data_IF_027642875839
#
_entry.id   IF_027642875839
#
_cell.length_a   1.000
_cell.length_b   1.000
_cell.length_c   1.000
_cell.angle_alpha   90.00
_cell.angle_beta   90.00
_cell.angle_gamma   90.00
#
_symmetry.space_group_name_H-M   'P 1'
#
loop_
_entity.id
_entity.type
_entity.pdbx_description
1 polymer ?
#
# COMPACT_ATOMS: atom_id res chain seq x y z
N UNK A 1 14.59 16.83 -1.71
CA UNK A 1 13.20 17.42 -1.56
C UNK A 1 12.62 15.88 -0.99
N UNK A 2 11.62 16.14 -0.26
CA UNK A 2 11.16 14.94 0.28
C UNK A 2 10.22 14.12 -0.62
N UNK A 3 10.48 12.74 -0.75
CA UNK A 3 9.89 12.19 -1.40
C UNK A 3 8.29 11.44 -1.05
N UNK A 4 8.12 11.95 0.01
CA UNK A 4 6.65 12.03 0.77
C UNK A 4 6.98 13.16 1.40
N UNK A 5 5.42 13.70 1.41
CA UNK A 5 5.31 15.18 1.78
C UNK A 5 3.89 15.06 2.46
N UNK A 6 3.47 15.41 3.68
CA UNK A 6 2.33 15.65 4.41
C UNK A 6 2.19 16.70 4.90
N UNK A 7 1.10 17.64 4.92
CA UNK A 7 0.86 18.60 5.26
C UNK A 7 -0.72 18.95 5.64
N UNK A 8 -1.03 19.69 7.17
CA UNK A 8 -2.12 20.05 7.41
C UNK A 8 -2.98 18.61 7.14
N UNK A 9 -2.50 17.49 7.21
CA UNK A 9 -3.94 16.62 7.22
C UNK A 9 -4.91 16.42 8.14
N UNK A 10 -5.95 16.12 7.90
CA UNK A 10 -6.97 15.96 8.68
C UNK A 10 -7.79 15.82 8.15
N UNK A 11 -8.69 14.37 8.97
CA UNK A 11 -10.06 13.70 8.89
C UNK A 11 -11.12 13.64 10.53
N UNK A 12 -12.14 13.74 9.68
CA UNK A 12 -12.93 13.41 10.57
C UNK A 12 -14.09 12.65 10.28
N UNK A 13 -14.78 12.32 11.22
CA UNK A 13 -16.05 11.15 10.84
C UNK A 13 -17.11 11.67 11.88
N UNK A 14 -18.00 12.37 11.46
CA UNK A 14 -19.21 13.05 12.03
C UNK A 14 -18.49 14.18 12.99
N UNK A 15 -19.00 13.98 14.33
CA UNK A 15 -18.29 14.93 15.58
C UNK A 15 -16.50 14.29 16.15
N UNK A 16 -16.17 13.19 15.49
CA UNK A 16 -15.00 12.74 15.75
C UNK A 16 -13.98 13.41 15.18
N UNK A 17 -12.70 13.64 15.04
CA UNK A 17 -11.74 14.23 14.65
C UNK A 17 -10.62 13.02 14.65
N UNK A 18 -10.65 12.31 14.05
CA UNK A 18 -9.81 11.27 14.04
C UNK A 18 -8.01 11.20 13.73
N UNK A 19 -8.00 12.19 12.44
CA UNK A 19 -6.65 12.85 12.58
C UNK A 19 -7.02 14.54 12.36
N UNK A 20 -6.12 14.91 12.94
CA UNK A 20 -6.02 16.83 12.93
C UNK A 20 -4.10 17.31 12.77
N UNK A 21 -4.19 18.03 11.65
CA UNK A 21 -3.70 18.69 11.34
C UNK A 21 -1.61 17.92 11.48
N UNK A 22 -2.02 16.63 10.73
CA UNK A 22 -0.42 15.99 10.80
C UNK A 22 0.21 16.64 9.70
N UNK A 23 1.43 16.64 9.79
CA UNK A 23 2.42 16.80 9.01
C UNK A 23 3.28 16.12 9.11
N UNK A 24 4.56 16.26 8.22
CA UNK A 24 5.63 15.45 8.17
C UNK A 24 6.64 15.19 6.66
N UNK A 25 7.48 14.84 6.80
CA UNK A 25 8.19 14.60 5.66
C UNK A 25 9.11 13.02 5.89
N UNK A 26 9.47 12.55 4.36
CA UNK A 26 9.91 11.17 4.35
C UNK A 26 11.10 11.21 3.14
N UNK A 27 12.06 11.29 3.22
CA UNK A 27 13.17 11.04 2.53
C UNK A 27 13.18 9.83 1.53
N UNK A 28 13.98 9.48 0.77
CA UNK A 28 13.90 8.43 -0.39
C UNK A 28 14.27 7.61 0.66
N UNK A 29 14.11 6.39 0.68
CA UNK A 29 14.58 5.40 1.61
C UNK A 29 14.90 5.24 3.22
N UNK A 30 14.24 6.24 3.33
CA UNK A 30 13.74 6.74 5.27
C UNK A 30 12.49 5.54 5.78
N UNK A 31 12.55 5.20 6.81
CA UNK A 31 11.71 4.31 7.44
C UNK A 31 10.99 5.39 8.44
N UNK A 32 9.83 5.34 8.23
CA UNK A 32 8.51 5.98 8.82
C UNK A 32 7.78 5.00 9.85
N UNK A 33 8.04 5.09 11.25
CA UNK A 33 7.12 4.27 12.26
C UNK A 33 5.83 4.89 12.43
N UNK A 34 4.86 4.70 12.87
CA UNK A 34 3.41 5.39 13.18
C UNK A 34 3.42 4.63 14.30
N UNK A 35 3.62 5.01 15.93
CA UNK A 35 3.52 4.23 16.77
C UNK A 35 2.40 5.37 17.60
N UNK A 36 1.43 4.67 18.58
CA UNK A 36 0.49 5.25 19.60
C UNK A 36 -0.73 4.49 19.88
N UNK A 37 -1.47 4.96 20.98
CA UNK A 37 -2.78 3.87 21.64
C UNK A 37 -3.66 3.47 20.75
N UNK A 38 -4.54 2.31 20.34
CA UNK A 38 -6.03 2.14 19.84
C UNK A 38 -6.84 3.39 19.64
N UNK A 39 -7.18 3.36 18.57
CA UNK A 39 -7.79 4.62 18.14
C UNK A 39 -7.26 6.24 17.82
N UNK A 40 -5.62 5.90 18.11
CA UNK A 40 -4.88 7.19 17.83
C UNK A 40 -4.81 7.80 16.14
N UNK A 41 -5.56 6.99 15.73
CA UNK A 41 -5.41 7.63 13.94
C UNK A 41 -4.65 7.04 13.15
N UNK A 42 -3.96 6.15 13.72
CA UNK A 42 -2.74 5.68 12.93
C UNK A 42 -3.37 5.40 11.63
N UNK A 43 -4.07 4.02 11.39
CA UNK A 43 -4.45 3.37 10.18
C UNK A 43 -5.37 4.81 9.62
N UNK A 44 -6.34 5.15 10.18
CA UNK A 44 -6.75 6.63 9.13
C UNK A 44 -5.91 7.34 8.23
N UNK A 45 -4.81 7.53 8.99
CA UNK A 45 -3.62 8.07 8.48
C UNK A 45 -3.10 7.34 7.19
N UNK A 46 -2.88 6.17 7.72
CA UNK A 46 -2.45 5.31 6.11
C UNK A 46 -4.01 5.13 5.35
N UNK A 47 -4.69 5.29 5.63
CA UNK A 47 -5.75 4.93 4.95
C UNK A 47 -5.98 6.56 4.22
N UNK A 48 -5.49 8.06 4.34
CA UNK A 48 -5.26 8.95 3.53
C UNK A 48 -4.76 8.77 2.46
N UNK A 49 -3.27 8.61 3.04
CA UNK A 49 -2.12 8.44 2.19
C UNK A 49 -2.32 7.32 0.82
N UNK A 50 -3.20 6.14 1.22
CA UNK A 50 -3.40 5.23 0.28
C UNK A 50 -4.95 5.83 -0.91
N UNK A 51 -4.68 6.62 -0.48
CA UNK A 51 -6.28 7.04 -1.71
C UNK A 51 -7.92 6.32 -0.78
N UNK A 52 -7.75 5.59 0.24
CA UNK A 52 -8.81 4.74 0.71
C UNK A 52 -9.86 5.38 1.50
N UNK A 53 -9.53 6.77 1.99
CA UNK A 53 -10.84 8.33 2.02
C UNK A 53 -9.81 8.97 1.54
N UNK A 54 -10.73 10.17 1.16
CA UNK A 54 -10.49 11.15 0.98
C UNK A 54 -10.21 12.08 2.25
N UNK A 55 -9.38 12.93 2.61
CA UNK A 55 -8.80 13.98 3.66
C UNK A 55 -10.21 15.11 3.36
N UNK A 56 -10.28 15.37 4.89
CA UNK A 56 -11.18 16.63 4.90
C UNK A 56 -10.36 17.91 4.39
N UNK A 57 -8.95 18.14 4.49
CA UNK A 57 -7.72 18.85 4.85
C UNK A 57 -6.87 18.61 4.51
N UNK A 58 -5.95 19.45 3.87
CA UNK A 58 -4.46 19.18 3.92
C UNK A 58 -3.67 18.18 2.25
N UNK A 59 -2.62 18.35 2.02
CA UNK A 59 -1.86 18.17 1.12
C UNK A 59 -0.93 16.66 0.93
N UNK A 60 -0.97 16.14 0.00
CA UNK A 60 -0.03 14.98 0.11
C UNK A 60 0.62 14.80 -1.38
N UNK A 61 1.76 15.11 -1.05
CA UNK A 61 2.87 15.48 -2.23
C UNK A 61 3.37 13.85 -2.24
N UNK A 62 3.78 13.12 -3.87
CA UNK A 62 4.46 11.60 -3.67
C UNK A 62 5.73 11.72 -4.66
N UNK A 63 6.80 12.22 -4.74
CA UNK A 63 7.55 12.25 -5.22
C UNK A 63 7.19 12.99 -6.40
N UNK A 64 7.25 14.44 -5.88
CA UNK A 64 6.27 15.75 -6.40
C UNK A 64 4.87 15.98 -7.17
N UNK A 65 3.96 14.92 -6.83
CA UNK A 65 3.14 14.57 -7.16
C UNK A 65 2.09 14.47 -6.27
N UNK A 66 0.59 15.60 -6.48
CA UNK A 66 -0.10 15.32 -5.55
C UNK A 66 -1.13 14.05 -5.74
N UNK A 67 -1.67 13.62 -4.52
CA UNK A 67 -2.80 12.34 -4.40
C UNK A 67 -3.82 12.73 -4.05
N UNK A 68 -3.96 13.91 -3.32
CA UNK A 68 -5.41 13.90 -3.15
C UNK A 68 -5.88 14.08 -3.79
N UNK A 69 -7.34 13.29 -4.00
CA UNK A 69 -8.12 13.08 -4.58
C UNK A 69 -8.64 11.76 -5.36
N UNK A 70 -7.07 11.27 -5.85
CA UNK A 70 -6.71 10.09 -6.56
C UNK A 70 -7.37 8.97 -6.14
N UNK A 71 -8.36 8.15 -7.44
CA UNK A 71 -8.36 6.63 -6.88
C UNK A 71 -7.40 5.76 -6.69
N UNK A 72 -7.33 4.81 -5.80
CA UNK A 72 -7.14 4.10 -5.52
C UNK A 72 -5.61 3.16 -6.01
N UNK A 73 -6.43 2.67 -7.59
CA UNK A 73 -5.98 2.47 -8.67
C UNK A 73 -4.52 3.65 -9.18
N UNK A 74 -4.92 4.55 -9.53
CA UNK A 74 -4.22 5.88 -9.66
C UNK A 74 -2.99 5.95 -8.78
N UNK A 75 -3.16 6.28 -7.17
CA UNK A 75 -2.45 6.28 -6.31
C UNK A 75 -1.15 5.30 -6.25
N UNK A 76 -1.72 3.68 -6.40
CA UNK A 76 -0.86 2.63 -7.00
C UNK A 76 0.26 2.79 -8.16
N UNK A 77 -0.29 3.27 -9.41
CA UNK A 77 0.03 3.33 -10.30
C UNK A 77 1.05 4.71 -10.51
N UNK A 78 1.00 5.23 -9.02
CA UNK A 78 2.05 6.83 -8.83
C UNK A 78 3.03 5.44 -8.13
N UNK A 79 3.30 4.61 -7.51
CA UNK A 79 4.36 3.69 -6.19
C UNK A 79 4.06 3.64 -5.32
N UNK A 80 2.86 3.80 -5.16
CA UNK A 80 2.29 3.84 -3.47
C UNK A 80 1.52 2.88 -3.42
N UNK A 81 2.06 1.40 -2.52
CA UNK A 81 1.27 0.02 -2.19
C UNK A 81 1.07 0.12 -1.22
N UNK A 82 0.37 -1.10 -0.37
CA UNK A 82 -0.10 -1.09 0.98
C UNK A 82 -0.19 -2.76 1.26
N UNK A 83 0.53 -3.04 2.60
CA UNK A 83 0.21 -4.24 2.98
C UNK A 83 -1.40 -3.82 3.93
N UNK A 84 -2.00 -4.93 4.04
CA UNK A 84 -3.49 -4.80 5.35
C UNK A 84 -2.76 -5.66 6.64
N UNK A 85 -3.57 -5.07 7.19
CA UNK A 85 -2.91 -5.86 9.11
C UNK A 85 -3.66 -7.27 8.92
N UNK A 86 -4.65 -7.57 8.10
CA UNK A 86 -5.03 -8.88 8.21
C UNK A 86 -4.76 -9.37 6.84
N UNK A 87 -4.20 -10.40 6.24
CA UNK A 87 -3.81 -10.51 5.15
C UNK A 87 -5.17 -11.01 4.50
N UNK A 88 -5.10 -10.37 2.98
CA UNK A 88 -6.48 -10.71 1.81
C UNK A 88 -6.20 -11.11 0.73
N UNK A 89 -5.47 -12.34 0.15
CA UNK A 89 -5.11 -12.70 -0.74
C UNK A 89 -6.15 -13.21 -1.41
N UNK A 90 -6.20 -13.16 -2.75
CA UNK A 90 -6.68 -14.18 -4.06
C UNK A 90 -6.60 -15.28 -3.48
N UNK A 91 -8.08 -16.11 -2.65
CA UNK A 91 -7.89 -17.24 -1.71
C UNK A 91 -8.01 -18.08 -3.27
N UNK A 92 -8.68 -18.59 -4.78
CA UNK A 92 -8.85 -19.31 -5.33
C UNK A 92 -7.24 -18.86 -6.04
N UNK A 93 -6.44 -18.41 -6.15
CA UNK A 93 -5.03 -18.38 -6.86
C UNK A 93 -3.89 -18.65 -5.40
N UNK A 94 -3.01 -19.28 -6.56
CA UNK A 94 -1.89 -19.87 -5.90
C UNK A 94 -0.92 -18.79 -5.54
N UNK A 95 0.03 -18.75 -4.41
CA UNK A 95 0.87 -18.32 -4.01
C UNK A 95 1.54 -16.88 -5.54
N UNK A 96 2.21 -18.07 -6.21
CA UNK A 96 2.60 -17.23 -7.67
C UNK A 96 1.75 -16.22 -7.37
N UNK A 97 0.64 -16.84 -8.36
CA UNK A 97 -0.77 -16.16 -9.02
C UNK A 97 -1.15 -14.49 -8.09
N UNK A 98 -1.18 -14.88 -6.67
CA UNK A 98 -1.21 -13.88 -5.82
C UNK A 98 0.09 -12.62 -5.98
N UNK A 99 1.02 -12.94 -5.83
CA UNK A 99 2.52 -11.97 -6.15
C UNK A 99 2.10 -11.48 -7.95
N UNK A 100 1.88 -12.13 -8.81
CA UNK A 100 1.92 -12.06 -10.27
C UNK A 100 0.47 -10.33 -10.33
N UNK A 101 -0.69 -10.42 -9.26
CA UNK A 101 -1.32 -9.58 -9.53
C UNK A 101 -1.06 -8.40 -9.81
N UNK A 102 0.28 -7.72 -8.55
CA UNK A 102 1.14 -6.77 -8.28
C UNK A 102 1.73 -6.34 -9.57
N UNK A 103 2.76 -7.50 -10.39
CA UNK A 103 3.25 -7.36 -11.64
C UNK A 103 2.39 -7.36 -12.82
N UNK A 104 1.35 -7.50 -12.32
CA UNK A 104 0.56 -7.15 -13.91
C UNK A 104 -0.34 -5.73 -13.69
N UNK A 105 -0.53 -5.05 -12.84
CA UNK A 105 -1.25 -4.29 -12.54
C UNK A 105 -0.78 -3.03 -11.70
N UNK A 106 0.16 -3.36 -11.05
CA UNK A 106 1.05 -2.09 -10.14
C UNK A 106 1.85 -1.02 -11.31
N UNK A 107 2.58 -0.18 -10.65
CA UNK A 107 2.94 1.08 -11.21
C UNK A 107 4.30 0.67 -12.27
N UNK A 108 4.63 -0.50 -13.03
CA UNK A 108 5.37 -1.15 -13.84
C UNK A 108 4.84 -2.37 -14.45
N UNK A 109 3.48 -2.42 -14.86
CA UNK A 109 3.45 -3.31 -15.12
C UNK A 109 4.16 -4.60 -16.42
N UNK A 110 4.51 -6.04 -15.53
CA UNK A 110 4.81 -6.42 -16.52
C UNK A 110 4.99 -6.68 -18.14
N UNK A 111 5.45 -6.93 -19.25
CA UNK A 111 5.06 -6.65 -20.42
C UNK A 111 4.14 -7.68 -20.59
N UNK A 112 4.56 -9.10 -20.25
CA UNK A 112 3.36 -10.14 -20.39
C UNK A 112 3.70 -10.83 -19.36
N UNK A 113 2.40 -12.42 -19.25
CA UNK A 113 2.03 -13.01 -17.99
C UNK A 113 3.52 -14.07 -17.81
N UNK A 114 4.38 -14.38 -18.93
CA UNK A 114 5.52 -15.13 -18.96
C UNK A 114 6.61 -14.05 -17.49
N UNK A 115 6.97 -13.22 -17.96
CA UNK A 115 7.70 -12.52 -17.59
C UNK A 115 7.13 -12.25 -15.94
N UNK A 116 5.87 -11.74 -16.06
CA UNK A 116 5.50 -11.43 -15.24
C UNK A 116 5.39 -12.87 -13.74
N UNK A 117 5.38 -13.56 -14.27
CA UNK A 117 5.42 -15.20 -13.43
C UNK A 117 7.10 -15.51 -13.32
N UNK A 118 8.08 -14.98 -14.13
CA UNK A 118 9.92 -15.15 -13.84
C UNK A 118 9.49 -13.89 -12.36
N UNK A 119 9.51 -12.82 -12.97
CA UNK A 119 9.79 -12.08 -11.55
C UNK A 119 9.01 -12.38 -10.33
N UNK A 120 7.98 -12.50 -10.26
CA UNK A 120 6.67 -13.05 -8.92
C UNK A 120 7.76 -14.60 -8.35
N UNK A 121 8.41 -15.17 -8.92
CA UNK A 121 8.63 -16.14 -8.42
C UNK A 121 10.31 -15.57 -7.49
N UNK A 122 11.30 -14.68 -8.22
CA UNK A 122 12.22 -14.32 -7.82
C UNK A 122 11.80 -13.61 -6.19
N UNK A 123 10.43 -13.21 -6.32
CA UNK A 123 10.09 -12.01 -5.38
C UNK A 123 9.78 -12.98 -4.09
N UNK A 124 8.72 -14.46 -4.58
CA UNK A 124 8.38 -14.96 -3.72
C UNK A 124 9.87 -15.86 -3.02
N UNK A 125 10.97 -15.70 -3.80
CA UNK A 125 11.91 -16.43 -3.30
C UNK A 125 12.56 -15.15 -2.38
N UNK A 126 12.80 -14.09 -2.54
CA UNK A 126 13.27 -13.10 -1.75
C UNK A 126 12.94 -13.28 -0.08
N UNK A 127 11.02 -13.24 0.11
CA UNK A 127 10.17 -13.51 0.95
C UNK A 127 10.24 -15.07 1.48
N UNK A 128 10.76 -15.91 1.20
CA UNK A 128 11.81 -17.17 1.61
C UNK A 128 9.80 -18.15 1.54
N UNK A 129 9.15 -17.59 0.17
CA UNK A 129 8.01 -18.91 -0.15
C UNK A 129 8.05 -19.60 -1.20
N UNK A 130 9.06 -19.89 -2.12
CA UNK A 130 9.39 -20.13 -3.29
C UNK A 130 8.80 -20.98 -3.20
N UNK A 131 8.68 -22.68 -2.83
CA UNK A 131 8.70 -23.44 -2.54
C UNK A 131 7.22 -23.95 -2.24
N UNK A 132 6.36 -22.74 -2.12
CA UNK A 132 5.16 -22.36 -1.97
C UNK A 132 4.27 -21.66 -3.07
N UNK A 133 5.33 -21.78 -4.17
CA UNK A 133 4.44 -20.89 -5.34
C UNK A 133 3.81 -21.22 -5.71
N UNK A 134 3.44 -22.86 -5.99
CA UNK A 134 2.16 -23.59 -6.97
C UNK A 134 1.06 -23.59 -5.38
N UNK A 135 0.54 -23.90 -4.47
CA UNK A 135 0.02 -23.90 -3.17
C UNK A 135 -1.01 -22.49 -3.77
N UNK A 136 -2.38 -23.10 -3.86
CA UNK A 136 -3.35 -22.11 -3.17
C UNK A 136 -3.16 -21.33 -2.14
N UNK A 137 -3.17 -20.05 -2.33
CA UNK A 137 -2.95 -19.29 -0.73
C UNK A 137 -4.25 -19.57 0.47
N UNK A 138 -5.58 -20.46 -0.30
CA UNK A 138 -6.13 -20.84 0.85
C UNK A 138 -5.32 -22.03 1.76
N UNK A 139 -4.54 -22.68 1.19
CA UNK A 139 -3.97 -23.83 1.73
C UNK A 139 -2.45 -23.46 2.51
N UNK A 140 -2.37 -22.38 2.37
CA UNK A 140 -1.09 -21.61 3.09
C UNK A 140 -1.69 -21.03 4.94
N UNK A 141 -0.87 -21.01 5.48
CA UNK A 141 -0.78 -20.28 6.95
C UNK A 141 -1.02 -19.20 6.85
N UNK A 142 -2.35 -18.53 6.66
CA UNK A 142 -3.04 -16.86 6.51
C UNK A 142 -2.25 -15.99 8.22
N UNK A 143 -2.68 -16.99 9.33
CA UNK A 143 -2.86 -16.60 10.58
C UNK A 143 -1.85 -17.84 11.34
#
# INVERSE_FOLDING_TARGET
>A
MSFLQVEGLSKSFGGLKAVYDVGFDVEQGEILGFIGPNGSGKTTTLNLLTGFLKPDSGVIMFNGQNLVGLQRNQVCRKGVARTFQIVKPFLEFTALKNVMVGRVYGQEPARNLKVAAEESREILEVVGLFDKAEILAKDLTLM
#
